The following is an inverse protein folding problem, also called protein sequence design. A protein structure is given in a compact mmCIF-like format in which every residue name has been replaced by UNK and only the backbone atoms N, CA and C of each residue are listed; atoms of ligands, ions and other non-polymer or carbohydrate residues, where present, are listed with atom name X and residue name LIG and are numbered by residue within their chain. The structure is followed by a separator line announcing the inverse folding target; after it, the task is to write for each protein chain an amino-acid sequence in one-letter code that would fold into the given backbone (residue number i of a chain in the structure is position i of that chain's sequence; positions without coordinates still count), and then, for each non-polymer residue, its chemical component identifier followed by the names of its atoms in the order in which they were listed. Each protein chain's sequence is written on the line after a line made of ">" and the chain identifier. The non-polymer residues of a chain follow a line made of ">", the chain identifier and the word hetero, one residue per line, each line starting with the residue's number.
data_IF_031905219788
#
_entry.id   IF_031905219788
#
_cell.length_a   1.000
_cell.length_b   1.000
_cell.length_c   1.000
_cell.angle_alpha   90.00
_cell.angle_beta   90.00
_cell.angle_gamma   90.00
#
_symmetry.space_group_name_H-M   'P 1'
#
loop_
_entity.id
_entity.type
_entity.pdbx_description
1 polymer ?
#
# COMPACT_ATOMS: atom_id res chain seq x y z
N UNK A 1 30.78 -21.43 -6.69
CA UNK A 1 30.13 -20.83 -7.78
C UNK A 1 28.58 -20.84 -6.70
N UNK A 2 28.24 -20.03 -6.06
CA UNK A 2 26.38 -20.88 -5.18
C UNK A 2 26.49 -19.46 -4.50
N UNK A 3 26.06 -17.83 -5.82
CA UNK A 3 25.36 -16.76 -5.04
C UNK A 3 24.50 -16.17 -5.78
N UNK A 4 23.73 -17.37 -7.15
CA UNK A 4 22.75 -16.61 -7.50
C UNK A 4 20.82 -17.09 -7.17
N UNK A 5 20.88 -17.87 -6.02
CA UNK A 5 19.73 -18.04 -5.43
C UNK A 5 18.73 -17.43 -4.26
N UNK A 6 19.72 -16.63 -3.86
CA UNK A 6 19.56 -15.92 -2.71
C UNK A 6 18.53 -14.32 -2.83
N UNK A 7 19.05 -13.71 -4.29
CA UNK A 7 18.46 -12.65 -4.50
C UNK A 7 17.32 -13.01 -5.27
N UNK A 8 17.02 -13.81 -6.25
CA UNK A 8 15.55 -13.91 -6.66
C UNK A 8 14.09 -14.03 -5.95
N UNK A 9 15.07 -15.36 -4.84
CA UNK A 9 13.96 -15.09 -3.64
C UNK A 9 13.61 -13.88 -3.16
N UNK A 10 14.58 -13.28 -2.63
CA UNK A 10 14.15 -11.62 -2.38
C UNK A 10 13.26 -10.60 -3.52
N UNK A 11 13.68 -10.57 -4.68
CA UNK A 11 12.89 -9.92 -5.75
C UNK A 11 11.40 -10.12 -5.47
N UNK A 12 11.45 -12.00 -5.94
CA UNK A 12 10.07 -12.24 -5.83
C UNK A 12 9.07 -12.02 -4.76
N UNK A 13 9.42 -12.10 -3.34
CA UNK A 13 8.66 -12.05 -2.20
C UNK A 13 9.25 -9.90 -2.35
N UNK A 14 9.34 -9.57 -2.84
CA UNK A 14 9.23 -8.23 -2.57
C UNK A 14 8.33 -7.39 -4.16
N UNK A 15 7.63 -8.32 -4.89
CA UNK A 15 6.75 -7.71 -6.10
C UNK A 15 5.43 -8.52 -5.35
N UNK A 16 5.48 -9.57 -4.95
CA UNK A 16 4.36 -10.69 -4.17
C UNK A 16 3.78 -10.54 -2.91
N UNK A 17 4.59 -9.75 -1.93
CA UNK A 17 4.01 -9.81 -0.46
C UNK A 17 3.34 -8.55 -0.35
N UNK A 18 2.20 -8.56 0.16
CA UNK A 18 1.17 -7.79 0.69
C UNK A 18 2.13 -6.52 1.57
N UNK A 19 1.53 -4.88 1.52
CA UNK A 19 2.38 -4.34 2.31
C UNK A 19 1.83 -4.15 3.29
N UNK A 20 0.91 -5.32 3.89
CA UNK A 20 1.21 -5.76 6.26
C UNK A 20 2.14 -7.03 5.99
N UNK A 21 2.65 -7.43 5.09
CA UNK A 21 3.57 -8.11 5.66
C UNK A 21 5.00 -8.06 5.29
N UNK A 22 5.15 -7.06 4.62
CA UNK A 22 6.66 -6.00 4.58
C UNK A 22 6.88 -5.29 5.27
N UNK A 23 5.93 -4.48 5.64
CA UNK A 23 5.90 -3.22 6.40
C UNK A 23 4.76 -3.10 7.41
N UNK A 24 4.52 -3.55 8.27
CA UNK A 24 2.90 -3.62 9.12
C UNK A 24 2.94 -2.13 9.90
N UNK A 25 3.94 -1.42 10.10
CA UNK A 25 3.81 -0.12 10.89
C UNK A 25 3.22 0.64 9.35
N UNK A 26 3.81 0.94 8.04
CA UNK A 26 3.10 1.39 7.24
C UNK A 26 1.78 1.06 6.80
N UNK A 27 1.45 -0.28 6.61
CA UNK A 27 0.07 -0.71 6.58
C UNK A 27 -0.49 0.17 7.50
N UNK A 28 -0.64 0.41 8.90
CA UNK A 28 -1.23 0.62 10.24
C UNK A 28 -1.57 2.03 10.12
N UNK A 29 -0.36 2.42 9.27
CA UNK A 29 -0.97 4.19 9.11
C UNK A 29 -1.58 4.64 8.03
N UNK A 30 -1.58 3.55 7.01
CA UNK A 30 -2.55 4.06 5.63
C UNK A 30 -4.05 3.95 6.25
N UNK A 31 -4.48 2.65 6.88
CA UNK A 31 -5.28 2.24 7.60
C UNK A 31 -6.12 3.54 8.46
N UNK A 32 -5.23 4.27 9.42
CA UNK A 32 -5.81 5.28 10.27
C UNK A 32 -6.06 6.67 9.49
N UNK A 33 -5.12 6.38 7.79
CA UNK A 33 -5.67 7.85 7.13
C UNK A 33 -6.71 7.87 6.42
N UNK A 34 -7.09 6.06 6.27
CA UNK A 34 -8.03 5.96 5.60
C UNK A 34 -9.58 6.03 6.80
N UNK A 35 -9.78 5.79 8.08
CA UNK A 35 -10.05 5.96 8.93
C UNK A 35 -10.35 7.11 9.05
N UNK A 36 -9.50 8.50 9.27
CA UNK A 36 -9.88 10.12 8.81
C UNK A 36 -10.61 10.32 8.06
N UNK A 37 -10.22 9.95 6.86
CA UNK A 37 -10.79 10.55 5.61
C UNK A 37 -12.37 9.70 5.54
N UNK A 38 -12.91 8.83 5.86
CA UNK A 38 -14.35 8.39 6.60
C UNK A 38 -15.22 8.84 7.38
N UNK A 39 -14.36 9.19 8.72
CA UNK A 39 -14.92 10.00 9.21
C UNK A 39 -15.03 11.53 9.42
N UNK A 40 -13.93 12.47 8.94
CA UNK A 40 -14.02 13.74 9.05
C UNK A 40 -14.64 14.10 8.03
N UNK A 41 -14.81 15.57 7.86
CA UNK A 41 -15.39 16.23 6.69
C UNK A 41 -14.26 16.85 5.93
N UNK A 42 -13.70 16.57 4.68
CA UNK A 42 -13.10 17.18 4.10
C UNK A 42 -13.58 18.49 3.35
N UNK A 43 -13.03 19.77 3.65
CA UNK A 43 -13.28 21.04 3.29
C UNK A 43 -12.45 21.12 2.22
N UNK A 44 -11.28 20.90 1.91
CA UNK A 44 -10.23 20.93 0.94
C UNK A 44 -10.85 20.98 -0.61
N UNK A 45 -10.65 22.28 -1.18
CA UNK A 45 -11.55 22.24 -2.98
C UNK A 45 -10.86 21.80 -4.10
N UNK A 46 -9.46 21.23 -3.68
CA UNK A 46 -8.76 20.46 -4.47
C UNK A 46 -8.38 18.88 -4.28
N UNK A 47 -9.34 18.11 -3.38
CA UNK A 47 -9.06 16.69 -2.77
C UNK A 47 -10.66 16.30 -3.17
N UNK A 48 -10.34 14.88 -3.51
CA UNK A 48 -11.27 14.22 -4.04
C UNK A 48 -10.77 12.82 -3.29
N UNK A 49 -11.80 12.06 -3.45
CA UNK A 49 -12.38 10.73 -3.09
C UNK A 49 -12.48 9.59 -4.56
N UNK A 50 -11.18 9.03 -5.21
CA UNK A 50 -11.83 8.59 -5.99
C UNK A 50 -12.54 7.09 -5.45
N UNK A 51 -12.70 6.46 -6.99
CA UNK A 51 -13.86 5.17 -6.65
C UNK A 51 -12.72 3.97 -6.73
N UNK A 52 -13.16 3.11 -5.96
CA UNK A 52 -12.33 1.54 -6.30
C UNK A 52 -11.61 0.98 -7.63
N UNK A 53 -12.54 1.30 -8.65
CA UNK A 53 -12.40 1.15 -9.71
C UNK A 53 -11.19 1.70 -10.97
N UNK A 54 -11.08 3.16 -9.86
CA UNK A 54 -9.61 3.94 -10.68
C UNK A 54 -8.45 3.44 -9.61
N UNK A 55 -8.70 2.54 -8.39
CA UNK A 55 -7.81 2.31 -7.41
C UNK A 55 -7.05 1.09 -8.52
N UNK A 56 -7.92 0.18 -8.45
CA UNK A 56 -7.87 -0.96 -8.72
C UNK A 56 -7.23 -0.93 -10.13
N UNK A 57 -6.89 -0.18 -11.21
CA UNK A 57 -6.39 -0.13 -12.44
C UNK A 57 -4.92 0.50 -12.52
N UNK A 58 -4.46 0.61 -11.40
CA UNK A 58 -2.87 0.84 -11.05
C UNK A 58 -1.82 -0.54 -10.67
#
# INVERSE_FOLDING_TARGET
>A
MSVGTAATSRSNSFFSASLSDVDPELAGAVAQELGRQQHEIELIASENIVSRAVLEAQ
#
